data_IF_373092264590
#
_entry.id   IF_373092264590
#
_cell.length_a   1.000
_cell.length_b   1.000
_cell.length_c   1.000
_cell.angle_alpha   90.00
_cell.angle_beta   90.00
_cell.angle_gamma   90.00
#
_symmetry.space_group_name_H-M   'P 1'
#
loop_
_entity.id
_entity.type
_entity.pdbx_description
1 polymer ?
#
# COMPACT_ATOMS: atom_id res chain seq x y z
N UNK A 1 -8.80 -1.58 2.60
CA UNK A 1 -8.29 -1.90 3.18
C UNK A 1 -6.93 -0.80 3.60
N UNK A 2 -6.40 -0.96 4.63
CA UNK A 2 -5.34 0.04 5.07
C UNK A 2 -4.02 -0.74 4.82
N UNK A 3 -3.09 0.07 4.50
CA UNK A 3 -1.64 -0.46 4.10
C UNK A 3 -0.72 0.37 4.89
N UNK A 4 0.22 -0.23 5.73
CA UNK A 4 1.27 0.54 6.35
C UNK A 4 2.39 -0.25 5.56
N UNK A 5 3.48 0.38 5.49
CA UNK A 5 4.97 0.08 5.05
C UNK A 5 5.79 0.59 6.24
N UNK A 6 7.02 -0.86 6.11
CA UNK A 6 8.14 -0.26 6.50
C UNK A 6 9.24 -0.51 5.85
N UNK A 7 10.02 0.63 5.98
CA UNK A 7 11.20 0.22 5.02
C UNK A 7 12.34 -0.44 5.83
N UNK A 8 13.18 -0.69 4.99
CA UNK A 8 14.35 -1.31 5.41
C UNK A 8 15.88 -0.42 5.25
N UNK A 9 15.67 -0.97 3.47
CA UNK A 9 16.16 -0.47 3.10
C UNK A 9 16.11 0.97 2.66
N UNK A 10 15.05 1.13 2.05
CA UNK A 10 14.49 2.36 1.61
C UNK A 10 14.23 3.55 3.10
N UNK A 11 14.03 4.29 3.15
CA UNK A 11 13.20 5.64 4.54
C UNK A 11 11.92 4.83 5.26
N UNK A 12 12.61 4.83 6.43
CA UNK A 12 11.32 3.61 7.79
C UNK A 12 10.31 3.84 7.24
N UNK A 13 9.41 4.39 6.96
CA UNK A 13 8.12 4.74 6.45
C UNK A 13 7.22 4.51 5.31
N UNK A 14 9.07 3.99 4.71
CA UNK A 14 8.40 4.04 2.99
C UNK A 14 7.56 4.70 2.19
N UNK A 15 7.73 6.22 2.74
CA UNK A 15 7.64 7.03 1.70
C UNK A 15 7.82 7.02 0.40
N UNK A 16 7.20 7.36 -0.35
CA UNK A 16 7.26 6.70 -1.85
C UNK A 16 6.89 5.63 -2.77
N UNK A 17 6.60 4.74 -1.60
CA UNK A 17 6.72 3.64 -2.02
C UNK A 17 5.10 3.56 -2.82
N UNK A 18 5.03 2.77 -4.33
CA UNK A 18 3.98 3.02 -5.36
C UNK A 18 3.40 1.29 -5.19
N UNK A 19 2.46 1.32 -4.92
CA UNK A 19 1.17 0.43 -4.53
C UNK A 19 0.18 0.42 -6.04
N UNK A 20 0.16 -0.55 -7.17
CA UNK A 20 -0.83 -0.96 -7.18
C UNK A 20 -1.64 -2.12 -6.61
N UNK A 21 -2.97 -1.84 -6.44
CA UNK A 21 -3.89 -3.18 -6.10
C UNK A 21 -4.68 -3.07 -7.19
N UNK A 22 -4.90 -5.25 -7.05
CA UNK A 22 -6.04 -5.96 -7.91
C UNK A 22 -6.98 -6.16 -6.90
N UNK A 23 -8.23 -6.29 -6.81
CA UNK A 23 -9.19 -6.94 -6.56
C UNK A 23 -9.82 -8.35 -6.91
N UNK A 24 -10.50 -9.01 -6.01
CA UNK A 24 -10.43 -10.50 -6.90
C UNK A 24 -11.70 -9.96 -7.69
N UNK A 25 -13.03 -8.88 -8.12
CA UNK A 25 -13.62 -8.48 -8.86
C UNK A 25 -12.80 -7.85 -10.33
N UNK A 26 -11.13 -7.89 -10.42
CA UNK A 26 -10.62 -7.27 -10.93
C UNK A 26 -10.19 -5.67 -11.08
N UNK A 27 -11.13 -5.12 -10.15
CA UNK A 27 -10.71 -3.79 -9.92
C UNK A 27 -9.22 -3.36 -9.49
N UNK A 28 -8.61 -2.45 -10.40
CA UNK A 28 -7.21 -1.92 -10.39
C UNK A 28 -7.50 -0.72 -9.95
N UNK A 29 -6.81 -0.34 -8.60
CA UNK A 29 -6.50 0.46 -8.27
C UNK A 29 -4.32 1.14 -7.68
N UNK A 30 -4.58 2.39 -7.77
CA UNK A 30 -2.77 2.60 -7.68
C UNK A 30 -2.85 3.58 -6.44
N UNK A 31 -1.71 3.74 -5.74
CA UNK A 31 -1.41 4.74 -4.53
C UNK A 31 -0.27 4.61 -4.40
N UNK A 32 0.31 5.94 -3.30
CA UNK A 32 1.57 5.84 -3.03
C UNK A 32 1.58 5.95 -1.71
N UNK A 33 2.47 6.02 -0.83
CA UNK A 33 2.71 6.26 0.48
C UNK A 33 3.49 7.93 0.59
N UNK A 34 2.42 8.54 1.34
CA UNK A 34 2.73 9.82 1.45
C UNK A 34 2.30 10.83 2.63
N UNK A 35 3.11 11.70 3.20
CA UNK A 35 2.21 11.98 4.69
C UNK A 35 1.95 13.53 4.36
N UNK A 36 2.13 14.04 2.80
CA UNK A 36 1.72 15.10 2.57
C UNK A 36 0.42 15.34 2.61
N UNK A 37 -0.23 16.62 3.50
CA UNK A 37 -1.48 17.07 3.34
C UNK A 37 -1.77 18.52 2.33
N UNK A 38 -1.92 19.50 3.41
CA UNK A 38 -1.77 21.08 3.24
C UNK A 38 -0.23 21.74 3.70
N UNK A 39 -0.57 23.00 3.28
CA UNK A 39 0.74 23.76 3.71
C UNK A 39 0.90 23.32 6.15
N UNK A 40 2.35 22.59 5.72
CA UNK A 40 2.75 22.83 7.32
C UNK A 40 1.63 21.86 8.24
N UNK A 41 0.64 20.73 7.38
CA UNK A 41 0.22 19.89 7.57
C UNK A 41 1.00 18.65 7.40
N UNK A 42 0.49 17.24 8.27
CA UNK A 42 1.11 15.87 8.42
C UNK A 42 0.12 14.73 8.21
N UNK A 43 -0.26 14.25 7.38
CA UNK A 43 -1.58 12.65 7.21
C UNK A 43 -0.92 11.25 7.39
N UNK A 44 -1.78 10.66 8.02
CA UNK A 44 -1.55 9.55 7.88
C UNK A 44 -0.45 8.50 7.28
N UNK A 45 0.35 7.71 7.11
CA UNK A 45 1.07 7.35 6.08
C UNK A 45 0.34 6.05 5.75
N UNK A 46 -0.37 5.43 6.34
CA UNK A 46 -1.30 4.70 6.01
C UNK A 46 -2.34 4.43 4.60
N UNK A 47 -1.74 4.24 3.55
CA UNK A 47 -2.55 4.54 2.15
C UNK A 47 -3.98 3.08 1.95
N UNK A 48 -5.01 3.62 2.33
CA UNK A 48 -6.47 3.37 2.42
C UNK A 48 -6.63 3.21 0.85
N UNK A 49 -7.57 1.47 0.98
CA UNK A 49 -7.86 1.76 -0.93
C UNK A 49 -9.49 1.34 0.09
N UNK A 50 -10.37 1.22 -1.09
CA UNK A 50 -11.78 1.38 -0.87
C UNK A 50 -12.23 0.25 -1.70
N UNK A 51 -12.42 -1.08 -1.38
CA UNK A 51 -12.58 -2.19 -2.34
C UNK A 51 -14.11 -2.36 -2.84
N UNK A 52 -14.87 -1.93 -2.62
CA UNK A 52 -16.58 -2.46 -2.53
C UNK A 52 -17.09 -3.16 -1.97
N UNK A 53 -17.53 -4.21 -2.98
CA UNK A 53 -17.75 -5.89 -2.19
C UNK A 53 -16.94 -6.53 -1.84
N UNK A 54 -15.81 -6.67 -2.35
CA UNK A 54 -14.64 -7.48 -3.05
C UNK A 54 -13.96 -7.71 -1.52
N UNK A 55 -14.86 -9.11 -0.99
CA UNK A 55 -13.75 -10.04 -0.04
C UNK A 55 -12.38 -10.33 0.18
N UNK A 56 -11.68 -10.22 -1.21
CA UNK A 56 -10.39 -10.03 -1.31
C UNK A 56 -9.54 -9.37 -2.33
N UNK A 57 -8.38 -9.75 -2.45
CA UNK A 57 -7.12 -9.11 -3.19
C UNK A 57 -6.33 -10.11 -3.79
N UNK A 58 -6.68 -9.83 -5.26
CA UNK A 58 -5.78 -11.09 -5.66
C UNK A 58 -4.63 -10.76 -5.91
N UNK A 59 -3.88 -9.80 -5.69
CA UNK A 59 -2.74 -9.24 -6.31
C UNK A 59 -2.25 -7.45 -5.62
N UNK A 60 -1.32 -7.51 -4.71
CA UNK A 60 -0.92 -5.87 -4.57
C UNK A 60 0.90 -6.16 -4.55
N UNK A 61 1.25 -5.23 -5.67
CA UNK A 61 2.45 -5.19 -6.07
C UNK A 61 2.92 -3.76 -5.59
N UNK A 62 4.05 -3.77 -4.55
CA UNK A 62 4.87 -2.23 -3.70
C UNK A 62 5.85 -2.59 -4.36
N UNK A 63 6.30 -1.62 -5.25
CA UNK A 63 7.18 -0.69 -6.15
C UNK A 63 8.17 0.17 -4.60
N UNK A 64 9.13 -0.30 -3.80
CA UNK A 64 10.13 0.62 -3.21
C UNK A 64 10.66 1.51 -3.74
N UNK A 65 11.03 2.50 -2.99
CA UNK A 65 12.01 3.97 -3.35
C UNK A 65 13.34 2.89 -3.58
N UNK A 66 13.53 2.11 -2.54
CA UNK A 66 15.23 1.08 -2.91
C UNK A 66 15.50 0.70 -4.56
N UNK A 67 13.51 0.42 -5.01
CA UNK A 67 13.79 -0.39 -6.73
C UNK A 67 13.47 -2.07 -6.18
N UNK A 68 13.46 -2.15 -4.88
CA UNK A 68 12.92 -3.36 -4.67
C UNK A 68 11.06 -3.65 -5.14
N UNK A 69 10.69 -4.68 -5.50
CA UNK A 69 9.72 -5.35 -6.12
C UNK A 69 9.21 -6.17 -5.35
N UNK A 70 7.88 -6.08 -4.51
CA UNK A 70 7.53 -7.20 -3.56
C UNK A 70 6.07 -7.49 -4.07
N UNK A 71 5.69 -8.50 -4.23
CA UNK A 71 3.99 -9.33 -4.51
C UNK A 71 3.48 -9.67 -3.80
N UNK A 72 2.77 -9.18 -3.35
CA UNK A 72 1.46 -10.12 -2.66
C UNK A 72 0.05 -10.61 -3.27
N UNK A 73 -0.25 -11.80 -2.67
CA UNK A 73 -1.09 -12.69 -3.48
C UNK A 73 -2.20 -13.17 -2.36
N UNK A 74 -3.63 -12.99 -2.84
CA UNK A 74 -4.55 -13.40 -2.03
C UNK A 74 -4.57 -13.00 -0.88
N UNK A 75 -4.60 -11.76 -0.40
CA UNK A 75 -4.46 -10.90 0.64
C UNK A 75 -6.53 -10.32 1.33
N UNK A 76 -6.70 -11.26 1.89
CA UNK A 76 -7.94 -10.57 2.89
C UNK A 76 -8.41 -9.02 2.61
N UNK A 77 -9.76 -8.80 2.39
CA UNK A 77 -9.86 -7.37 2.59
C UNK A 77 -10.44 -6.73 3.50
N UNK A 78 -10.57 -5.48 4.32
CA UNK A 78 -10.98 -5.05 5.51
C UNK A 78 -9.94 -5.72 6.84
N UNK A 79 -8.72 -5.29 6.02
CA UNK A 79 -7.93 -5.50 7.61
C UNK A 79 -6.82 -3.90 7.40
N UNK A 80 -6.04 -4.04 8.53
CA UNK A 80 -4.68 -2.89 8.25
C UNK A 80 -3.82 -4.00 8.14
N UNK A 81 -2.76 -3.83 6.96
CA UNK A 81 -2.28 -4.73 6.65
C UNK A 81 -0.52 -4.31 7.08
N UNK A 82 0.21 -4.87 7.77
CA UNK A 82 1.73 -4.74 7.99
C UNK A 82 2.51 -5.02 6.78
N UNK A 83 3.25 -4.10 6.18
CA UNK A 83 3.91 -4.50 4.65
C UNK A 83 5.47 -4.19 4.72
N UNK A 84 6.66 -5.15 5.62
CA UNK A 84 7.85 -4.84 5.47
C UNK A 84 8.67 -5.10 4.45
N UNK A 85 9.75 -3.92 3.98
CA UNK A 85 10.58 -4.21 2.53
C UNK A 85 11.32 -5.30 2.97
N UNK A 86 11.27 -6.30 2.26
CA UNK A 86 12.40 -7.48 1.78
C UNK A 86 13.49 -7.06 1.38
#
# INVERSE_FOLDING_TARGET
>A
ILIKTVGVKSNRDGIGTRIKLIAESGLVQYNHVTTAGSYASSNDPRVHFGLGADAAIKEIELKWPSGTVQVLHNVKADQNLTVTEE
#
